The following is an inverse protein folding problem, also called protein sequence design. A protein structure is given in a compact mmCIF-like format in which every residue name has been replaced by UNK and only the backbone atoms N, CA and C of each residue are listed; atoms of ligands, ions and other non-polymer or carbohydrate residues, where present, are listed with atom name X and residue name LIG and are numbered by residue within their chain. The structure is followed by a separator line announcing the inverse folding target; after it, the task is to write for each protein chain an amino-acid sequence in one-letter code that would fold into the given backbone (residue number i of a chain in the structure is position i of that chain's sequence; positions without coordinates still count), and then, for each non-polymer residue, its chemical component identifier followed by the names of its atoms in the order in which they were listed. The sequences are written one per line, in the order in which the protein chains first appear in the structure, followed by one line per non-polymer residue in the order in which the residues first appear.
data_IF_556404411583
#
_entry.id   IF_556404411583
#
_cell.length_a   1.000
_cell.length_b   1.000
_cell.length_c   1.000
_cell.angle_alpha   90.00
_cell.angle_beta   90.00
_cell.angle_gamma   90.00
#
_symmetry.space_group_name_H-M   'P 1'
#
loop_
_entity.id
_entity.type
_entity.pdbx_description
1 polymer ?
#
# COMPACT_ATOMS: atom_id res chain seq x y z
N UNK A 1 -44.79 -73.51 25.27
CA UNK A 1 -44.77 -73.17 24.56
C UNK A 1 -44.20 -71.62 24.40
N UNK A 2 -43.14 -71.13 23.77
CA UNK A 2 -42.50 -69.84 23.80
C UNK A 2 -43.77 -68.99 22.49
N UNK A 3 -43.73 -67.74 23.23
CA UNK A 3 -43.57 -66.84 21.95
C UNK A 3 -42.47 -65.48 23.02
N UNK A 4 -41.50 -64.98 22.35
CA UNK A 4 -40.84 -63.85 22.47
C UNK A 4 -41.18 -62.89 21.86
N UNK A 5 -41.52 -61.08 22.31
CA UNK A 5 -41.35 -60.35 21.40
C UNK A 5 -40.47 -59.35 22.37
N UNK A 6 -39.49 -58.85 22.46
CA UNK A 6 -38.70 -57.64 22.71
C UNK A 6 -39.16 -56.50 21.88
N UNK A 7 -39.28 -55.48 22.50
CA UNK A 7 -39.74 -54.23 22.30
C UNK A 7 -38.59 -53.02 22.00
N UNK A 8 -37.80 -53.18 21.50
CA UNK A 8 -36.41 -52.39 21.15
C UNK A 8 -36.72 -51.09 21.35
N UNK A 9 -36.70 -50.52 22.10
CA UNK A 9 -36.74 -48.46 22.15
C UNK A 9 -36.26 -47.96 21.31
N UNK A 10 -35.99 -48.23 20.15
CA UNK A 10 -35.12 -47.36 19.09
C UNK A 10 -34.94 -46.29 19.50
N UNK A 11 -33.91 -45.72 20.54
CA UNK A 11 -33.34 -44.58 20.34
C UNK A 11 -33.31 -43.93 19.22
N UNK A 12 -34.30 -42.81 18.41
CA UNK A 12 -34.25 -42.08 17.65
C UNK A 12 -33.13 -41.50 17.80
N UNK A 13 -31.81 -41.62 17.33
CA UNK A 13 -30.75 -40.55 17.07
C UNK A 13 -30.88 -39.48 16.70
N UNK A 14 -31.34 -38.52 17.05
CA UNK A 14 -31.80 -37.39 16.38
C UNK A 14 -30.37 -36.64 16.06
N UNK A 15 -30.11 -36.88 14.58
CA UNK A 15 -28.97 -36.54 14.03
C UNK A 15 -28.59 -35.39 13.86
N UNK A 16 -27.29 -34.91 14.98
CA UNK A 16 -26.75 -33.39 14.68
C UNK A 16 -26.85 -33.11 13.46
N UNK A 17 -27.11 -31.45 12.89
CA UNK A 17 -26.77 -31.27 11.78
C UNK A 17 -25.67 -31.30 11.75
N UNK A 18 -24.88 -31.97 10.03
CA UNK A 18 -23.89 -32.41 10.25
C UNK A 18 -22.64 -31.34 10.47
N UNK A 19 -22.22 -30.64 11.65
CA UNK A 19 -21.40 -29.77 11.68
C UNK A 19 -19.56 -30.54 11.69
N UNK A 20 -19.43 -30.07 10.78
CA UNK A 20 -17.46 -30.15 10.46
C UNK A 20 -16.83 -29.86 11.83
N UNK A 21 -16.26 -31.21 11.92
CA UNK A 21 -15.09 -31.18 12.95
C UNK A 21 -14.10 -30.17 12.85
N UNK A 22 -13.61 -30.09 11.38
CA UNK A 22 -12.66 -29.07 10.81
C UNK A 22 -13.18 -27.53 11.30
N UNK A 23 -13.93 -26.75 10.98
CA UNK A 23 -14.76 -25.60 11.44
C UNK A 23 -15.02 -25.66 13.11
N UNK A 24 -14.82 -26.84 13.62
CA UNK A 24 -14.70 -26.83 15.18
C UNK A 24 -13.74 -26.43 16.07
N UNK A 25 -12.51 -27.13 14.88
CA UNK A 25 -11.31 -27.34 15.52
C UNK A 25 -10.57 -25.50 14.88
N UNK A 26 -10.78 -25.34 14.15
CA UNK A 26 -10.30 -23.47 13.57
C UNK A 26 -11.19 -22.81 14.41
N UNK A 27 -12.75 -22.74 14.64
CA UNK A 27 -13.42 -21.29 16.01
C UNK A 27 -12.49 -21.86 17.07
N UNK A 28 -11.95 -22.80 17.46
CA UNK A 28 -10.76 -22.61 18.50
C UNK A 28 -9.03 -22.35 18.76
N UNK A 29 -9.07 -21.97 17.67
CA UNK A 29 -7.60 -21.72 17.66
C UNK A 29 -7.71 -20.18 17.76
N UNK A 30 -6.66 -19.50 18.96
CA UNK A 30 -6.50 -18.45 19.85
C UNK A 30 -6.75 -17.69 18.95
N UNK A 31 -6.09 -17.43 18.12
CA UNK A 31 -6.38 -16.03 16.74
C UNK A 31 -7.62 -16.60 16.00
N UNK A 32 -8.04 -17.29 15.77
CA UNK A 32 -9.18 -16.86 15.39
C UNK A 32 -10.61 -16.54 16.16
N UNK A 33 -10.27 -17.47 17.29
CA UNK A 33 -11.46 -16.82 18.71
C UNK A 33 -11.52 -15.56 19.03
N UNK A 34 -9.92 -15.11 19.07
CA UNK A 34 -9.94 -13.22 19.00
C UNK A 34 -10.45 -12.73 17.85
N UNK A 35 -10.12 -13.39 16.80
CA UNK A 35 -10.90 -12.64 15.69
C UNK A 35 -12.42 -12.28 15.56
N UNK A 36 -13.08 -13.53 15.90
CA UNK A 36 -14.61 -13.67 16.02
C UNK A 36 -14.75 -12.66 17.35
N UNK A 37 -14.01 -12.83 18.34
CA UNK A 37 -14.93 -11.99 19.18
C UNK A 37 -14.56 -10.39 19.18
N UNK A 38 -13.28 -10.15 18.62
CA UNK A 38 -13.45 -8.96 18.63
C UNK A 38 -14.54 -8.50 17.20
N UNK A 39 -14.74 -9.14 16.05
CA UNK A 39 -15.38 -8.80 15.21
C UNK A 39 -17.20 -8.89 15.68
N UNK A 40 -17.46 -9.63 16.68
CA UNK A 40 -18.59 -9.49 17.53
C UNK A 40 -18.66 -8.39 18.13
N UNK A 41 -18.01 -7.97 19.07
CA UNK A 41 -17.52 -6.67 19.55
C UNK A 41 -17.67 -5.62 19.08
N UNK A 42 -16.84 -5.62 17.47
CA UNK A 42 -17.02 -3.94 16.49
C UNK A 42 -18.74 -4.28 16.32
N UNK A 43 -18.62 -5.03 16.12
CA UNK A 43 -20.57 -5.46 15.33
C UNK A 43 -21.54 -4.98 16.32
N UNK A 44 -21.56 -5.42 17.47
CA UNK A 44 -22.38 -5.35 18.73
C UNK A 44 -22.01 -3.43 19.21
N UNK A 45 -21.21 -3.09 18.80
CA UNK A 45 -21.18 -1.66 18.88
C UNK A 45 -21.51 -0.39 18.31
N UNK A 46 -21.67 -1.32 16.86
CA UNK A 46 -22.27 -0.76 15.69
C UNK A 46 -24.24 -0.94 15.81
N UNK A 47 -24.32 -2.11 16.22
CA UNK A 47 -25.53 -2.59 16.28
C UNK A 47 -26.04 -1.52 17.46
N UNK A 48 -25.76 -0.96 18.51
CA UNK A 48 -25.76 -0.27 19.85
C UNK A 48 -25.92 0.93 19.35
N UNK A 49 -25.79 1.74 18.12
CA UNK A 49 -24.87 3.04 17.84
C UNK A 49 -26.02 3.85 18.05
N UNK A 50 -27.23 3.10 17.40
CA UNK A 50 -28.36 3.61 17.06
C UNK A 50 -29.71 3.19 17.41
N UNK A 51 -31.07 3.67 18.06
CA UNK A 51 -32.01 2.94 18.20
C UNK A 51 -32.74 2.78 16.61
N UNK A 52 -32.60 2.92 15.41
CA UNK A 52 -32.60 2.71 13.81
C UNK A 52 -32.08 1.28 13.41
N UNK A 53 -30.41 1.61 13.73
CA UNK A 53 -29.32 0.79 13.23
C UNK A 53 -29.36 -0.54 14.42
N UNK A 54 -30.06 -0.32 15.77
CA UNK A 54 -30.17 -1.54 16.54
C UNK A 54 -31.45 -2.41 15.86
N UNK A 55 -31.96 -1.46 16.20
CA UNK A 55 -33.65 -2.35 15.65
C UNK A 55 -33.50 -2.94 13.99
N UNK A 56 -32.91 -2.36 13.02
CA UNK A 56 -32.70 -2.98 11.79
C UNK A 56 -31.90 -4.44 11.72
N UNK A 57 -30.81 -4.37 12.16
CA UNK A 57 -29.61 -5.31 12.76
C UNK A 57 -30.16 -6.57 13.05
N UNK A 58 -30.90 -6.13 14.84
CA UNK A 58 -31.40 -6.92 15.34
C UNK A 58 -33.22 -8.02 14.45
N UNK A 59 -33.55 -7.11 13.23
CA UNK A 59 -34.59 -8.07 12.56
C UNK A 59 -33.95 -8.57 11.86
N UNK A 60 -32.90 -8.22 11.58
CA UNK A 60 -31.78 -9.13 10.01
C UNK A 60 -30.95 -10.12 10.75
N UNK A 61 -30.92 -10.14 12.42
CA UNK A 61 -30.30 -11.58 13.00
C UNK A 61 -31.61 -12.38 13.30
N UNK A 62 -32.56 -11.73 13.14
CA UNK A 62 -33.93 -12.62 14.21
C UNK A 62 -34.65 -13.31 13.12
N UNK A 63 -34.55 -12.92 11.81
CA UNK A 63 -35.12 -13.64 10.39
C UNK A 63 -33.77 -13.99 10.07
N UNK A 64 -32.59 -14.52 10.27
CA UNK A 64 -31.46 -15.14 9.65
C UNK A 64 -31.85 -16.52 11.10
N UNK A 65 -31.67 -16.41 11.88
CA UNK A 65 -32.33 -17.14 13.38
C UNK A 65 -33.53 -18.13 12.90
N UNK A 66 -34.64 -17.10 12.93
CA UNK A 66 -35.94 -18.14 12.22
C UNK A 66 -35.78 -18.90 10.82
N UNK A 67 -35.28 -18.18 10.33
CA UNK A 67 -34.54 -19.19 8.22
C UNK A 67 -34.22 -20.04 8.73
N UNK A 68 -32.74 -20.16 9.70
CA UNK A 68 -32.59 -21.65 9.85
C UNK A 68 -33.39 -22.44 10.38
N UNK A 69 -33.94 -21.80 11.70
CA UNK A 69 -35.34 -22.89 12.59
C UNK A 69 -36.19 -23.40 11.38
N UNK A 70 -36.63 -22.68 10.49
CA UNK A 70 -37.45 -23.06 9.78
C UNK A 70 -36.98 -24.03 8.59
N UNK A 71 -36.14 -24.24 8.22
CA UNK A 71 -35.26 -23.99 7.25
C UNK A 71 -34.60 -25.90 7.43
N UNK A 72 -34.28 -25.90 8.77
CA UNK A 72 -33.92 -27.15 9.08
C UNK A 72 -34.40 -28.52 8.80
N UNK A 73 -35.75 -28.43 8.97
CA UNK A 73 -36.88 -29.69 8.15
C UNK A 73 -36.65 -29.75 6.75
N UNK A 74 -36.28 -28.72 5.92
CA UNK A 74 -36.14 -28.68 5.08
C UNK A 74 -34.82 -29.10 3.91
N UNK A 75 -33.74 -28.62 4.49
CA UNK A 75 -32.54 -28.74 4.39
C UNK A 75 -32.25 -30.34 4.65
N UNK A 76 -32.52 -31.35 5.70
CA UNK A 76 -32.59 -32.48 6.20
C UNK A 76 -32.08 -33.20 5.11
N UNK A 77 -32.95 -33.57 4.30
CA UNK A 77 -33.17 -35.02 3.05
C UNK A 77 -31.95 -34.21 2.43
N UNK A 78 -31.72 -32.91 2.31
CA UNK A 78 -30.51 -32.66 0.86
C UNK A 78 -29.15 -33.07 2.00
N UNK A 79 -29.05 -32.65 3.22
CA UNK A 79 -27.72 -32.85 3.99
C UNK A 79 -27.46 -34.08 4.05
N UNK A 80 -28.60 -35.19 4.10
CA UNK A 80 -28.41 -36.76 4.38
C UNK A 80 -27.51 -37.23 3.13
N UNK A 81 -27.97 -36.55 1.61
CA UNK A 81 -27.29 -37.10 0.89
C UNK A 81 -25.77 -36.48 0.05
N UNK A 82 -25.49 -35.35 1.06
CA UNK A 82 -24.63 -34.76 1.08
C UNK A 82 -23.39 -35.16 2.03
N UNK A 83 -23.86 -35.70 2.94
CA UNK A 83 -23.14 -35.97 3.85
C UNK A 83 -21.73 -37.18 4.27
N UNK A 84 -21.94 -37.84 2.97
CA UNK A 84 -20.63 -38.51 2.27
C UNK A 84 -19.73 -37.72 2.00
N UNK A 85 -19.81 -36.94 0.61
CA UNK A 85 -18.91 -35.82 0.19
C UNK A 85 -18.53 -34.71 1.43
N UNK A 86 -19.69 -34.30 2.20
CA UNK A 86 -19.06 -33.67 3.21
C UNK A 86 -18.33 -34.17 4.74
N UNK A 87 -18.25 -35.29 4.38
CA UNK A 87 -17.35 -36.07 5.62
C UNK A 87 -15.83 -36.25 4.95
N UNK A 88 -16.03 -36.58 3.96
CA UNK A 88 -14.72 -36.43 2.92
C UNK A 88 -13.83 -35.16 3.43
N UNK A 89 -14.50 -34.07 2.75
CA UNK A 89 -14.04 -32.81 2.71
C UNK A 89 -13.53 -32.15 3.87
N UNK A 90 -14.49 -32.72 4.82
CA UNK A 90 -14.38 -32.43 6.75
C UNK A 90 -12.68 -33.77 6.96
N UNK A 91 -12.78 -34.50 6.45
CA UNK A 91 -11.75 -35.25 6.96
C UNK A 91 -10.10 -34.81 6.26
N UNK A 92 -10.42 -34.50 5.11
CA UNK A 92 -9.01 -33.70 4.57
C UNK A 92 -8.64 -32.06 4.66
N UNK A 93 -10.05 -31.29 5.46
CA UNK A 93 -9.40 -30.56 6.16
C UNK A 93 -9.06 -30.71 7.60
N UNK A 94 -9.14 -31.57 8.06
CA UNK A 94 -8.70 -32.00 9.66
C UNK A 94 -7.31 -32.95 9.51
N UNK A 95 -7.15 -33.23 8.29
CA UNK A 95 -5.88 -33.78 7.92
C UNK A 95 -5.00 -32.68 7.79
N UNK A 96 -5.70 -31.58 6.82
CA UNK A 96 -4.73 -30.25 6.76
C UNK A 96 -4.50 -29.76 7.79
N UNK A 97 -5.49 -29.26 8.93
CA UNK A 97 -5.37 -28.56 10.01
C UNK A 97 -4.48 -29.42 11.25
N UNK A 98 -4.47 -30.31 11.05
CA UNK A 98 -3.16 -31.62 11.86
C UNK A 98 -1.93 -30.92 11.53
N UNK A 99 -1.85 -30.90 9.60
CA UNK A 99 -0.43 -30.54 9.18
C UNK A 99 0.08 -29.25 9.71
N UNK A 100 -0.59 -28.23 9.50
CA UNK A 100 -0.13 -26.94 9.97
C UNK A 100 -0.19 -26.98 11.51
N UNK A 101 -0.90 -27.37 12.30
CA UNK A 101 -0.64 -27.63 13.59
C UNK A 101 0.97 -28.22 14.12
N UNK A 102 0.90 -29.56 13.38
CA UNK A 102 2.63 -30.05 13.65
C UNK A 102 3.93 -29.23 12.58
N UNK A 103 3.26 -28.38 12.04
CA UNK A 103 4.73 -27.83 11.19
C UNK A 103 4.68 -25.95 11.72
N UNK A 104 3.73 -25.69 12.29
CA UNK A 104 3.70 -24.20 12.64
C UNK A 104 2.67 -24.45 14.50
N UNK A 105 3.79 -24.98 15.27
CA UNK A 105 2.87 -25.30 16.39
C UNK A 105 2.43 -23.75 16.73
N UNK A 106 3.16 -22.64 16.26
CA UNK A 106 2.36 -21.08 16.96
C UNK A 106 1.15 -20.56 16.77
N UNK A 107 0.41 -22.00 15.47
CA UNK A 107 -1.12 -21.36 15.51
C UNK A 107 -2.00 -21.66 16.58
N UNK A 108 -1.29 -22.44 17.69
CA UNK A 108 -1.89 -22.76 18.76
C UNK A 108 -1.54 -21.75 20.06
N UNK A 109 -1.21 -20.63 19.66
CA UNK A 109 -0.39 -20.00 21.00
C UNK A 109 -1.02 -18.44 20.74
N UNK A 110 -2.29 -17.61 21.98
CA UNK A 110 -2.61 -16.69 21.52
C UNK A 110 -1.99 -15.52 20.75
N UNK A 111 -2.53 -14.66 20.14
CA UNK A 111 -1.88 -13.42 19.56
C UNK A 111 -0.63 -12.86 20.03
N UNK A 112 -1.11 -12.79 21.66
CA UNK A 112 -0.48 -11.65 22.28
C UNK A 112 1.13 -12.76 22.83
N UNK A 113 1.23 -13.86 22.66
CA UNK A 113 1.94 -14.67 22.85
C UNK A 113 2.93 -14.94 21.43
N UNK A 114 2.35 -15.04 20.11
CA UNK A 114 2.80 -15.09 18.99
C UNK A 114 3.76 -14.00 18.88
N UNK A 115 3.47 -12.75 19.39
CA UNK A 115 4.03 -11.31 19.41
C UNK A 115 5.27 -11.06 20.59
N UNK A 116 4.90 -11.50 21.41
CA UNK A 116 6.09 -11.68 22.18
C UNK A 116 7.29 -12.75 22.12
N UNK A 117 6.82 -13.55 21.76
CA UNK A 117 8.02 -14.78 21.26
C UNK A 117 8.57 -14.21 20.05
N UNK A 118 7.90 -13.54 19.17
CA UNK A 118 8.19 -13.10 17.38
C UNK A 118 9.15 -12.21 18.22
N UNK A 119 8.98 -11.66 18.65
CA UNK A 119 10.08 -10.44 19.11
C UNK A 119 11.49 -10.63 19.73
N UNK A 120 11.05 -11.38 21.07
CA UNK A 120 12.09 -11.87 21.47
C UNK A 120 13.21 -13.00 20.94
N UNK A 121 12.67 -13.77 19.84
CA UNK A 121 13.76 -14.32 18.73
C UNK A 121 14.22 -13.38 17.78
N UNK A 122 13.27 -12.80 17.15
CA UNK A 122 14.44 -11.48 16.71
C UNK A 122 15.49 -10.74 17.47
N UNK A 123 14.81 -10.41 18.90
CA UNK A 123 15.49 -9.56 19.60
C UNK A 123 17.02 -10.39 19.89
N UNK A 124 16.85 -11.48 20.03
CA UNK A 124 17.97 -12.35 21.22
C UNK A 124 18.89 -13.71 19.98
N UNK A 125 17.84 -13.35 18.83
CA UNK A 125 18.57 -14.62 17.77
C UNK A 125 19.46 -13.71 16.72
N UNK A 126 18.25 -12.75 16.23
CA UNK A 126 18.61 -12.18 15.08
C UNK A 126 18.79 -11.63 14.53
N UNK A 127 18.71 -10.47 15.69
CA UNK A 127 19.54 -8.84 15.93
C UNK A 127 21.07 -9.22 16.00
N UNK A 128 21.28 -9.91 17.31
CA UNK A 128 23.02 -10.60 17.49
C UNK A 128 23.70 -11.28 16.12
N UNK A 129 22.72 -11.89 15.54
CA UNK A 129 23.39 -12.79 14.26
C UNK A 129 23.54 -11.43 13.22
N UNK A 130 22.67 -10.60 12.82
CA UNK A 130 23.61 -9.56 11.50
C UNK A 130 24.14 -8.43 12.36
N UNK A 131 23.89 -8.06 13.73
CA UNK A 131 25.13 -7.68 13.84
C UNK A 131 26.76 -7.66 13.83
N UNK A 132 26.75 -9.17 14.56
CA UNK A 132 28.09 -9.73 14.34
C UNK A 132 28.44 -10.15 12.40
N UNK A 133 27.26 -10.46 12.05
CA UNK A 133 27.49 -10.29 10.59
C UNK A 133 28.05 -9.13 10.19
N UNK A 134 27.16 -8.17 10.31
CA UNK A 134 27.94 -6.63 10.15
C UNK A 134 28.99 -6.55 10.27
N UNK A 135 29.32 -6.49 11.76
CA UNK A 135 30.84 -6.00 12.49
C UNK A 135 31.87 -6.87 12.04
N UNK A 136 32.13 -8.27 11.04
CA UNK A 136 32.67 -9.19 10.43
C UNK A 136 32.83 -8.43 8.98
N UNK A 137 31.99 -7.80 8.41
CA UNK A 137 32.16 -7.73 7.14
C UNK A 137 32.69 -5.80 6.79
N UNK A 138 32.48 -5.30 8.27
CA UNK A 138 32.65 -3.67 8.05
C UNK A 138 34.63 -3.42 7.96
N UNK A 139 35.03 -4.57 8.60
CA UNK A 139 36.34 -4.21 8.85
C UNK A 139 36.82 -4.32 7.56
N UNK A 140 36.72 -5.37 6.50
CA UNK A 140 36.86 -5.43 4.78
C UNK A 140 36.29 -4.94 3.81
N UNK A 141 35.02 -4.34 4.37
CA UNK A 141 34.75 -3.13 3.48
C UNK A 141 35.25 -1.78 3.71
N UNK A 142 36.06 -1.34 5.06
CA UNK A 142 36.53 -0.24 5.35
C UNK A 142 37.96 -0.39 4.62
N UNK A 143 38.84 -1.50 5.02
CA UNK A 143 39.90 -1.78 4.07
C UNK A 143 40.15 -1.64 2.43
N UNK A 144 38.68 -2.16 1.87
CA UNK A 144 38.32 -1.99 0.60
C UNK A 144 38.41 -0.20 0.20
N UNK A 145 37.78 0.39 1.02
CA UNK A 145 37.65 1.60 0.88
C UNK A 145 38.96 2.25 0.89
N UNK A 146 39.52 1.84 2.15
CA UNK A 146 40.72 3.11 2.30
C UNK A 146 41.82 2.43 1.08
N UNK A 147 41.76 1.51 0.43
CA UNK A 147 42.89 1.02 -0.84
C UNK A 147 42.49 1.95 -1.56
N UNK A 148 41.10 2.28 -2.38
CA UNK A 148 40.55 2.44 -3.39
C UNK A 148 40.44 3.89 -3.44
N UNK A 149 40.07 4.87 -2.34
CA UNK A 149 40.09 6.18 -1.84
C UNK A 149 41.50 7.08 -2.31
N UNK A 150 42.44 6.71 -2.06
CA UNK A 150 43.50 7.12 -2.77
C UNK A 150 43.94 7.47 -4.06
N UNK A 151 43.62 5.94 -4.67
CA UNK A 151 43.43 5.64 -6.34
C UNK A 151 42.72 6.40 -7.09
N UNK A 152 41.54 7.03 -6.30
CA UNK A 152 40.25 7.68 -7.04
C UNK A 152 40.57 9.05 -7.13
N UNK A 153 41.45 9.55 -6.04
CA UNK A 153 41.90 10.93 -5.74
C UNK A 153 42.83 11.19 -6.38
N UNK A 154 43.93 10.39 -6.66
CA UNK A 154 44.73 10.12 -7.33
C UNK A 154 44.68 10.69 -8.97
N UNK A 155 43.80 9.61 -9.45
CA UNK A 155 42.94 9.64 -10.30
C UNK A 155 42.37 11.35 -10.70
N UNK A 156 41.62 11.81 -9.81
CA UNK A 156 41.13 13.16 -9.71
C UNK A 156 42.32 14.07 -10.20
N UNK A 157 43.10 14.08 -9.22
CA UNK A 157 44.30 15.18 -9.04
C UNK A 157 45.03 15.05 -10.71
N UNK A 158 45.34 14.10 -11.30
CA UNK A 158 45.46 13.78 -12.68
C UNK A 158 44.40 14.28 -13.67
N UNK A 159 43.38 13.79 -13.66
CA UNK A 159 42.52 14.52 -14.79
C UNK A 159 42.33 15.76 -14.95
N UNK A 160 41.83 16.49 -13.15
CA UNK A 160 41.51 18.28 -13.00
C UNK A 160 42.28 18.91 -14.31
N UNK A 161 43.52 18.44 -13.41
CA UNK A 161 44.29 19.86 -14.78
C UNK A 161 44.21 19.47 -15.89
N UNK A 162 44.19 18.51 -16.47
CA UNK A 162 43.84 18.30 -18.24
C UNK A 162 42.55 19.12 -18.37
N UNK A 163 41.71 18.78 -17.65
CA UNK A 163 40.23 19.17 -18.01
C UNK A 163 40.34 21.20 -17.81
N UNK A 164 41.03 21.59 -16.77
CA UNK A 164 41.67 23.16 -16.53
C UNK A 164 42.00 23.37 -17.59
N UNK A 165 43.18 22.80 -18.33
CA UNK A 165 43.91 23.18 -19.18
C UNK A 165 43.16 23.40 -20.91
N UNK A 166 42.37 21.95 -20.99
CA UNK A 166 41.69 21.65 -22.20
C UNK A 166 40.12 23.13 -21.99
N UNK A 167 39.78 23.22 -20.73
CA UNK A 167 38.65 24.60 -21.06
C UNK A 167 39.50 25.90 -21.15
N UNK A 168 40.75 26.06 -20.39
CA UNK A 168 41.63 27.46 -21.07
C UNK A 168 41.77 27.81 -22.38
N UNK A 169 42.18 26.23 -23.16
CA UNK A 169 42.29 26.28 -24.46
C UNK A 169 41.19 26.56 -25.28
N UNK A 170 40.10 25.98 -24.92
CA UNK A 170 38.29 25.84 -25.73
C UNK A 170 37.81 27.30 -25.83
N UNK A 171 37.66 27.73 -24.63
CA UNK A 171 37.32 28.76 -23.91
C UNK A 171 37.37 30.29 -24.88
N UNK A 172 38.60 30.71 -25.42
CA UNK A 172 39.00 32.00 -26.25
C UNK A 172 38.36 31.64 -27.73
N UNK A 173 38.06 30.20 -28.05
CA UNK A 173 37.65 30.02 -29.09
C UNK A 173 35.98 29.94 -28.74
N UNK A 174 35.69 29.56 -28.15
CA UNK A 174 34.07 29.45 -27.55
C UNK A 174 33.59 31.07 -27.42
N UNK A 175 34.49 31.90 -26.56
CA UNK A 175 33.83 32.98 -26.18
C UNK A 175 33.60 33.72 -27.15
N UNK A 176 34.26 33.93 -28.18
CA UNK A 176 33.64 34.74 -29.66
C UNK A 176 32.78 34.37 -30.54
N UNK A 177 32.41 32.93 -30.49
CA UNK A 177 31.48 32.36 -31.07
C UNK A 177 30.00 32.44 -30.51
N UNK A 178 30.25 32.50 -28.78
CA UNK A 178 28.85 32.36 -27.99
C UNK A 178 28.64 33.94 -27.85
N UNK A 179 30.06 34.78 -27.82
CA UNK A 179 29.36 36.26 -28.10
C UNK A 179 28.98 36.86 -29.05
N UNK A 180 29.35 36.64 -30.52
CA UNK A 180 28.89 35.94 -31.93
C UNK A 180 27.09 35.36 -32.06
N UNK A 181 26.82 34.20 -31.24
CA UNK A 181 25.86 33.99 -31.46
C UNK A 181 24.51 34.69 -30.40
N UNK A 182 25.26 35.33 -29.68
CA UNK A 182 23.99 36.03 -28.75
C UNK A 182 23.62 37.37 -29.39
N UNK A 183 24.68 37.86 -30.26
CA UNK A 183 24.42 39.67 -30.93
C UNK A 183 23.51 39.06 -32.08
N UNK A 184 24.05 37.43 -32.61
CA UNK A 184 22.89 37.19 -33.70
C UNK A 184 21.59 37.26 -33.14
N UNK A 185 21.16 36.67 -32.01
CA UNK A 185 20.11 35.92 -31.05
C UNK A 185 19.53 37.19 -30.60
N UNK A 186 19.96 38.78 -30.67
CA UNK A 186 20.08 39.97 -29.99
C UNK A 186 19.33 40.30 -31.23
N UNK A 187 20.05 40.24 -32.53
CA UNK A 187 19.60 41.46 -33.97
C UNK A 187 18.43 40.54 -34.37
N UNK A 188 18.35 39.03 -34.06
CA UNK A 188 16.91 38.23 -34.53
C UNK A 188 15.57 38.66 -33.66
N UNK A 189 15.96 38.65 -32.52
CA UNK A 189 15.09 39.38 -31.47
C UNK A 189 14.75 40.33 -31.88
N UNK A 190 15.58 41.76 -32.45
CA UNK A 190 15.68 43.08 -32.83
C UNK A 190 14.55 43.14 -34.26
N UNK A 191 14.89 42.10 -34.34
CA UNK A 191 13.72 42.05 -35.97
C UNK A 191 12.55 41.64 -35.99
N UNK A 192 12.51 40.30 -35.38
CA UNK A 192 11.01 39.68 -35.10
C UNK A 192 10.52 40.98 -34.26
N UNK A 193 10.98 41.80 -33.47
CA UNK A 193 9.83 42.93 -32.67
C UNK A 193 9.98 43.91 -33.79
N UNK A 194 10.60 44.29 -34.56
CA UNK A 194 10.15 45.43 -35.85
C UNK A 194 9.16 44.80 -36.68
N UNK A 195 9.33 43.58 -37.06
CA UNK A 195 8.03 42.81 -37.70
C UNK A 195 6.71 42.56 -37.33
N UNK A 196 6.92 42.29 -35.26
CA UNK A 196 5.80 42.58 -34.86
C UNK A 196 5.45 44.03 -34.44
N UNK A 197 5.88 44.70 -35.21
CA UNK A 197 6.00 46.51 -34.74
C UNK A 197 6.24 46.80 -35.67
N UNK A 198 5.95 46.91 -36.69
CA UNK A 198 6.18 48.40 -37.63
C UNK A 198 6.29 49.68 -37.53
N UNK A 199 6.95 50.26 -37.48
CA UNK A 199 7.14 51.87 -37.50
C UNK A 199 5.86 52.50 -38.20
N UNK A 200 4.96 52.85 -37.42
CA UNK A 200 4.24 54.01 -37.90
C UNK A 200 5.66 55.84 -38.06
N UNK A 201 6.21 55.81 -39.80
CA UNK A 201 6.68 56.96 -39.81
C UNK A 201 5.95 57.83 -39.76
N UNK A 202 6.16 58.88 -38.39
CA UNK A 202 5.73 60.36 -38.08
C UNK A 202 6.91 61.47 -38.67
N UNK A 203 6.56 61.86 -39.91
CA UNK A 203 7.21 62.97 -40.30
C UNK A 203 7.00 64.34 -39.17
N UNK A 204 7.28 64.79 -38.77
CA UNK A 204 7.73 66.35 -37.95
C UNK A 204 8.64 65.98 -36.55
N UNK A 205 9.42 67.20 -36.51
CA UNK A 205 10.78 66.98 -35.77
C UNK A 205 9.69 67.13 -34.58
N UNK A 206 10.07 66.66 -33.04
CA UNK A 206 10.01 66.84 -32.02
C UNK A 206 9.70 65.28 -31.34
N UNK A 207 10.54 65.10 -29.80
CA UNK A 207 10.44 63.56 -29.94
C UNK A 207 9.25 63.39 -28.73
N UNK A 208 8.08 62.84 -29.36
CA UNK A 208 6.78 62.40 -29.07
C UNK A 208 6.91 60.91 -28.98
N UNK A 209 6.54 60.15 -28.19
CA UNK A 209 6.06 59.25 -27.98
C UNK A 209 4.66 58.87 -27.61
N UNK A 210 4.28 58.08 -29.12
CA UNK A 210 3.28 57.69 -29.62
C UNK A 210 2.12 57.40 -28.04
N UNK A 211 1.12 57.94 -28.00
CA UNK A 211 0.08 57.92 -26.75
C UNK A 211 -0.51 56.13 -26.28
N UNK A 212 -0.60 55.70 -27.63
CA UNK A 212 -0.90 54.08 -27.43
C UNK A 212 0.42 53.30 -26.86
N UNK A 213 1.85 53.42 -26.77
CA UNK A 213 2.82 53.08 -25.94
C UNK A 213 2.88 53.51 -25.18
N UNK A 214 2.30 54.74 -24.48
CA UNK A 214 2.44 55.31 -23.16
C UNK A 214 1.46 54.13 -22.20
N UNK A 215 0.47 53.91 -23.22
CA UNK A 215 -0.72 53.45 -22.19
C UNK A 215 -0.40 51.64 -21.88
N UNK A 216 0.58 51.35 -22.72
CA UNK A 216 0.92 49.76 -22.83
C UNK A 216 2.22 49.68 -21.69
N UNK A 217 3.04 50.88 -22.02
CA UNK A 217 4.13 50.92 -20.36
C UNK A 217 3.69 51.21 -19.28
N UNK A 218 2.60 52.08 -18.80
CA UNK A 218 1.89 51.90 -17.78
C UNK A 218 0.66 51.24 -17.38
N UNK A 219 1.25 49.84 -17.35
CA UNK A 219 0.45 48.59 -16.82
C UNK A 219 -0.46 49.27 -15.93
N UNK A 220 -1.47 50.13 -16.29
CA UNK A 220 -2.62 50.44 -15.24
C UNK A 220 -3.53 49.63 -15.94
N UNK A 221 -4.52 49.18 -14.97
CA UNK A 221 -5.87 48.53 -15.38
C UNK A 221 -7.12 49.39 -15.59
N UNK A 222 -7.36 49.28 -17.06
CA UNK A 222 -8.28 50.76 -17.11
C UNK A 222 -9.15 50.20 -16.12
N UNK A 223 -9.84 50.84 -15.02
CA UNK A 223 -11.00 51.13 -14.30
C UNK A 223 -11.89 50.58 -15.01
N UNK A 224 -12.76 50.16 -14.86
CA UNK A 224 -14.13 49.33 -15.62
C UNK A 224 -15.19 50.39 -14.34
N UNK A 225 -16.16 51.27 -14.93
CA UNK A 225 -17.03 51.06 -13.94
C UNK A 225 -17.78 50.76 -13.42
N UNK A 226 -18.31 50.53 -12.22
CA UNK A 226 -19.41 49.96 -11.44
C UNK A 226 -20.59 50.05 -11.49
N UNK A 227 -21.51 49.05 -11.73
CA UNK A 227 -22.89 49.51 -12.24
C UNK A 227 -23.50 49.92 -10.51
N UNK A 228 -24.46 50.47 -10.72
CA UNK A 228 -25.56 50.81 -9.35
C UNK A 228 -26.11 49.45 -9.17
#
# INVERSE_FOLDING_TARGET
MNVDQGTQNGAVTVAHPTCMESVNRISKLPVVESTIQTATTIYEKVKDYNSVTNWTLSTAENTVNKAVEVGKPIATPVIRNLEGPIKKVDDVLCSGLDYVESKIPAVKLPPGEIYISTKEYVNNTVAPAVQSACAYVEPAVKTARDIVEPAVQSAKDVVEPVIEKARGIVEPIVQPAVETASAIKDNVIQRVDEYLHPEHTHAGGETIECEDCQNISKGKPGNAPEPK
#
